data_IF_000619530069
#
_entry.id   IF_000619530069
#
_cell.length_a   1.000
_cell.length_b   1.000
_cell.length_c   1.000
_cell.angle_alpha   90.00
_cell.angle_beta   90.00
_cell.angle_gamma   90.00
#
_symmetry.space_group_name_H-M   'P 1'
#
loop_
_entity.id
_entity.type
_entity.pdbx_description
1 polymer ?
#
# COMPACT_ATOMS: atom_id res chain seq x y z
N UNK A 1 15.65 -16.60 -3.73
CA UNK A 1 16.28 -14.99 -4.00
C UNK A 1 15.83 -14.70 -5.23
N UNK A 2 14.29 -15.02 -5.29
CA UNK A 2 13.96 -15.02 -7.15
C UNK A 2 14.54 -13.45 -7.68
N UNK A 3 15.37 -13.05 -8.26
CA UNK A 3 15.78 -11.82 -9.02
C UNK A 3 14.74 -11.51 -9.68
N UNK A 4 13.63 -12.18 -10.33
CA UNK A 4 12.60 -11.30 -11.38
C UNK A 4 11.55 -10.88 -10.56
N UNK A 5 11.18 -11.12 -9.28
CA UNK A 5 10.15 -10.24 -8.25
C UNK A 5 10.78 -8.65 -7.61
N UNK A 6 11.77 -8.72 -7.36
CA UNK A 6 12.65 -7.73 -7.11
C UNK A 6 12.79 -6.47 -7.81
N UNK A 7 13.03 -6.95 -9.59
CA UNK A 7 12.83 -5.72 -10.62
C UNK A 7 11.82 -5.29 -11.06
N UNK A 8 10.76 -6.56 -10.73
CA UNK A 8 8.88 -5.83 -11.03
C UNK A 8 8.76 -5.00 -10.43
N UNK A 9 8.58 -5.20 -8.93
CA UNK A 9 8.87 -4.20 -7.69
C UNK A 9 9.65 -3.03 -8.30
N UNK A 10 10.53 -2.86 -8.61
CA UNK A 10 11.12 -1.43 -8.84
C UNK A 10 10.90 -0.55 -10.22
N UNK A 11 9.82 -2.03 -11.44
CA UNK A 11 9.81 -0.75 -12.19
C UNK A 11 8.23 -0.16 -12.23
N UNK A 12 7.78 -0.90 -10.98
CA UNK A 12 6.06 -0.13 -10.92
C UNK A 12 6.40 1.23 -9.59
N UNK A 13 6.99 0.93 -8.67
CA UNK A 13 7.67 2.22 -8.10
C UNK A 13 8.94 2.22 -8.02
N UNK A 14 9.51 3.33 -9.11
CA UNK A 14 11.28 3.24 -9.01
C UNK A 14 11.89 3.80 -7.54
N UNK A 15 10.70 4.62 -7.16
CA UNK A 15 11.26 5.14 -5.79
C UNK A 15 11.21 4.22 -4.66
N UNK A 16 10.77 3.05 -4.84
CA UNK A 16 11.10 2.26 -3.68
C UNK A 16 12.95 1.68 -4.02
N UNK A 17 13.44 1.43 -2.61
CA UNK A 17 14.64 1.23 -2.41
C UNK A 17 14.74 -0.54 -2.76
N UNK A 18 13.80 -0.91 -1.95
CA UNK A 18 13.26 -2.52 -1.35
C UNK A 18 12.10 -2.79 -1.72
N UNK A 19 11.33 -3.75 -2.68
CA UNK A 19 10.10 -4.00 -1.95
C UNK A 19 10.34 -5.78 -2.19
N UNK A 20 9.92 -6.01 -1.13
CA UNK A 20 10.06 -7.38 -0.84
C UNK A 20 8.52 -8.30 -0.39
N UNK A 21 7.96 -8.28 -0.91
CA UNK A 21 6.95 -9.24 -0.72
C UNK A 21 6.84 -10.59 -0.47
N UNK A 22 7.04 -11.24 0.81
CA UNK A 22 6.99 -13.17 1.09
C UNK A 22 5.03 -12.88 1.17
N UNK A 23 5.23 -13.82 0.24
CA UNK A 23 3.75 -13.97 -0.20
C UNK A 23 3.25 -15.42 0.76
N UNK A 24 4.48 -16.00 1.57
CA UNK A 24 4.25 -17.57 2.27
C UNK A 24 3.54 -16.80 3.72
N UNK A 25 3.92 -15.74 4.34
CA UNK A 25 3.47 -15.18 6.00
C UNK A 25 2.49 -13.92 5.61
N UNK A 26 2.11 -13.60 4.57
CA UNK A 26 1.26 -12.25 4.49
C UNK A 26 2.13 -11.03 4.55
N UNK A 27 3.57 -10.73 4.85
CA UNK A 27 4.24 -9.59 4.94
C UNK A 27 4.78 -9.26 3.86
N UNK A 28 4.44 -8.00 3.97
CA UNK A 28 5.44 -6.71 2.90
C UNK A 28 6.39 -6.05 3.61
N UNK A 29 7.79 -6.44 3.23
CA UNK A 29 8.91 -5.31 3.94
C UNK A 29 9.13 -4.52 2.50
N UNK A 30 9.23 -3.74 2.93
CA UNK A 30 9.26 -2.26 2.03
C UNK A 30 10.45 -1.23 2.56
N UNK A 31 10.93 -0.83 1.76
CA UNK A 31 11.91 0.51 1.92
C UNK A 31 11.18 1.41 0.98
N UNK A 32 10.56 2.50 1.33
CA UNK A 32 9.50 3.33 0.41
C UNK A 32 10.01 5.00 1.18
N UNK A 33 9.39 5.99 0.51
CA UNK A 33 10.09 7.74 0.95
C UNK A 33 8.26 7.57 1.38
N UNK A 34 8.26 8.03 2.49
CA UNK A 34 7.15 8.45 3.37
C UNK A 34 6.91 9.42 2.98
N UNK A 35 6.03 9.88 1.92
CA UNK A 35 5.83 11.54 1.17
C UNK A 35 6.47 12.07 0.82
N UNK A 36 6.37 13.66 0.95
CA UNK A 36 7.69 14.28 0.52
C UNK A 36 9.45 14.83 1.33
N UNK A 37 9.51 13.67 2.27
CA UNK A 37 10.87 13.98 3.14
C UNK A 37 11.72 13.22 2.72
N UNK A 38 11.50 12.56 1.01
CA UNK A 38 12.29 12.04 0.47
C UNK A 38 13.67 10.70 1.17
N UNK A 39 13.53 10.62 2.65
CA UNK A 39 14.58 10.30 3.23
C UNK A 39 13.70 8.41 3.23
N UNK A 40 14.14 6.97 2.40
CA UNK A 40 13.72 5.93 2.71
C UNK A 40 13.43 5.84 3.73
N UNK A 41 12.15 5.22 4.05
CA UNK A 41 11.65 4.17 5.56
C UNK A 41 11.36 3.23 5.32
N UNK A 42 12.04 2.27 6.07
CA UNK A 42 12.22 0.94 6.29
C UNK A 42 10.87 0.52 7.05
N UNK A 43 9.51 0.33 6.04
CA UNK A 43 8.44 -0.73 7.30
C UNK A 43 8.18 -2.03 6.86
N UNK A 44 7.29 -2.26 7.88
CA UNK A 44 6.85 -3.90 7.93
C UNK A 44 5.18 -3.78 7.31
N UNK A 45 4.35 -3.60 6.34
CA UNK A 45 3.32 -4.28 6.28
C UNK A 45 2.99 -5.26 6.38
N UNK A 46 2.00 -5.33 7.45
CA UNK A 46 1.13 -7.03 7.51
C UNK A 46 -0.23 -7.24 6.84
N UNK A 47 -0.44 -7.77 6.13
CA UNK A 47 -1.93 -8.06 4.93
C UNK A 47 -2.28 -8.81 6.29
N UNK A 48 -3.82 -7.95 6.07
CA UNK A 48 -4.63 -8.44 7.96
C UNK A 48 -5.87 -9.03 6.94
N UNK A 49 -6.80 -9.16 7.38
CA UNK A 49 -8.37 -8.89 7.43
C UNK A 49 -8.90 -8.19 7.52
N UNK A 50 -9.71 -7.30 7.17
CA UNK A 50 -10.82 -6.00 7.27
C UNK A 50 -11.09 -6.35 8.64
N UNK A 51 -11.64 -7.01 9.43
CA UNK A 51 -11.86 -6.76 10.62
C UNK A 51 -11.14 -6.76 11.52
N UNK A 52 -9.69 -6.90 11.55
CA UNK A 52 -8.26 -6.61 12.31
C UNK A 52 -8.57 -5.15 12.07
N UNK A 53 -8.92 -4.00 11.22
CA UNK A 53 -9.00 -2.88 10.99
C UNK A 53 -9.75 -2.02 12.48
N UNK A 54 -9.56 -0.60 12.25
CA UNK A 54 -10.68 0.09 13.30
C UNK A 54 -12.05 0.12 12.79
N UNK A 55 -13.07 0.46 13.65
CA UNK A 55 -14.41 0.07 13.40
C UNK A 55 -14.51 1.26 12.61
N UNK A 56 -13.77 2.58 12.18
CA UNK A 56 -14.27 3.44 11.33
C UNK A 56 -13.49 3.24 10.34
N UNK A 57 -12.61 2.50 9.99
CA UNK A 57 -11.83 2.32 8.85
C UNK A 57 -12.82 1.51 7.67
N UNK A 58 -13.21 0.35 8.71
CA UNK A 58 -14.17 -0.85 8.12
C UNK A 58 -15.27 -0.33 8.28
N UNK A 59 -16.06 0.98 8.29
CA UNK A 59 -17.27 1.84 7.84
C UNK A 59 -17.00 1.90 6.88
N UNK A 60 -15.92 2.41 6.04
CA UNK A 60 -15.64 2.99 4.85
C UNK A 60 -15.77 1.65 3.62
N UNK A 61 -16.11 0.83 4.10
CA UNK A 61 -16.46 -0.35 3.19
C UNK A 61 -17.49 0.32 2.42
N UNK A 62 -17.43 0.46 1.15
CA UNK A 62 -18.26 0.25 -0.37
C UNK A 62 -18.22 -0.93 -0.47
N UNK A 63 -19.86 -1.19 -0.49
CA UNK A 63 -20.44 -2.69 -1.23
C UNK A 63 -20.52 -3.17 -2.90
N UNK A 64 -20.03 -2.05 -3.50
CA UNK A 64 -20.47 -2.13 -5.18
C UNK A 64 -18.94 -2.41 -5.56
N UNK A 65 -17.58 -2.34 -4.07
CA UNK A 65 -16.23 -2.88 -4.28
C UNK A 65 -15.97 -4.49 -3.70
N UNK A 66 -16.60 -5.77 -4.41
CA UNK A 66 -16.54 -7.14 -3.57
C UNK A 66 -14.99 -7.31 -3.07
N UNK A 67 -13.98 -6.86 -3.65
CA UNK A 67 -12.79 -7.36 -3.22
C UNK A 67 -11.90 -6.08 -2.52
N UNK A 68 -11.40 -6.63 -1.54
CA UNK A 68 -10.23 -5.51 -0.61
C UNK A 68 -9.31 -6.27 -0.48
N UNK A 69 -8.17 -5.34 0.01
CA UNK A 69 -6.61 -5.23 0.47
C UNK A 69 -6.79 -5.03 1.92
N UNK A 70 -6.22 -5.13 3.20
CA UNK A 70 -6.20 -4.29 4.04
C UNK A 70 -4.76 -4.72 4.59
N UNK A 71 -4.16 -3.86 5.16
CA UNK A 71 -3.16 -3.77 6.08
C UNK A 71 -2.75 -3.28 7.41
N UNK A 72 -1.30 -3.29 8.17
CA UNK A 72 -1.26 -2.78 9.24
C UNK A 72 0.32 -2.17 8.92
N UNK A 73 0.66 -1.08 8.73
CA UNK A 73 1.81 -0.63 8.43
C UNK A 73 2.81 -0.29 9.93
N UNK A 74 4.07 -0.94 10.00
CA UNK A 74 4.77 -0.93 11.14
C UNK A 74 6.28 -0.24 10.96
N UNK A 75 7.14 0.44 11.57
CA UNK A 75 8.31 0.76 11.39
C UNK A 75 9.36 -0.45 11.60
N UNK A 76 10.37 -0.51 11.59
CA UNK A 76 11.66 -1.36 11.59
C UNK A 76 11.49 -2.50 13.25
N UNK A 77 11.29 -1.51 13.93
CA UNK A 77 10.58 -2.60 15.20
C UNK A 77 9.56 -2.92 15.63
N UNK A 78 8.78 -3.02 14.49
CA UNK A 78 7.79 -4.01 14.56
C UNK A 78 6.39 -4.03 15.38
N UNK A 79 6.80 -2.47 16.06
CA UNK A 79 5.74 -2.18 16.96
C UNK A 79 5.12 -0.68 17.22
N UNK A 80 5.77 0.01 15.94
CA UNK A 80 5.22 1.49 16.08
C UNK A 80 4.27 1.25 14.69
N UNK A 81 3.29 1.16 15.17
CA UNK A 81 2.13 1.37 13.63
C UNK A 81 2.10 2.87 13.05
N UNK A 82 2.03 2.87 12.19
CA UNK A 82 2.61 4.27 11.12
C UNK A 82 1.02 4.62 10.37
N UNK A 83 0.67 3.49 9.76
CA UNK A 83 -0.44 3.43 9.05
C UNK A 83 -1.54 2.21 8.69
N UNK A 84 -2.39 2.48 8.54
CA UNK A 84 -3.71 1.28 7.90
C UNK A 84 -4.17 1.53 6.33
N UNK A 85 -3.49 0.67 5.63
CA UNK A 85 -4.27 0.72 3.87
C UNK A 85 -4.68 -0.14 3.97
N UNK A 86 -6.22 0.41 3.30
CA UNK A 86 -7.69 0.06 2.74
C UNK A 86 -7.73 0.18 1.20
N UNK A 87 -7.58 -1.09 0.28
CA UNK A 87 -7.81 -0.81 -1.12
C UNK A 87 -9.11 -1.77 -1.40
N UNK A 88 -9.75 -0.90 -2.12
CA UNK A 88 -11.04 -1.77 -2.71
C UNK A 88 -11.07 -1.71 -3.87
N UNK A 89 -11.35 -3.31 -4.82
CA UNK A 89 -11.85 -3.05 -5.91
C UNK A 89 -12.74 -3.84 -6.68
N UNK A 90 -13.09 -3.29 -7.61
CA UNK A 90 -14.55 -3.52 -8.38
C UNK A 90 -14.07 -3.93 -9.91
N UNK A 91 -13.70 -5.35 -10.39
CA UNK A 91 -13.92 -5.65 -11.82
C UNK A 91 -14.57 -5.02 -12.64
N UNK A 92 -14.20 -4.37 -13.86
CA UNK A 92 -15.28 -3.64 -15.03
C UNK A 92 -14.71 -5.13 -16.20
N UNK A 93 -15.60 -4.79 -17.24
CA UNK A 93 -15.45 -5.63 -18.16
C UNK A 93 -13.80 -5.63 -18.84
N UNK A 94 -13.18 -4.71 -18.77
CA UNK A 94 -11.96 -4.14 -19.50
C UNK A 94 -10.93 -4.39 -17.92
N UNK A 95 -11.12 -4.27 -16.63
CA UNK A 95 -9.98 -4.17 -15.76
C UNK A 95 -10.33 -3.97 -14.28
N UNK A 96 -10.12 -2.97 -13.76
CA UNK A 96 -10.70 -3.17 -12.61
C UNK A 96 -10.75 -1.71 -11.95
N UNK A 97 -11.56 -0.64 -11.26
CA UNK A 97 -11.68 0.14 -10.51
C UNK A 97 -10.90 -0.36 -9.35
N UNK A 98 -10.37 0.65 -8.99
CA UNK A 98 -9.44 0.54 -7.58
C UNK A 98 -9.83 1.76 -6.78
N UNK A 99 -10.16 1.56 -5.09
CA UNK A 99 -10.64 2.97 -4.44
C UNK A 99 -9.18 2.58 -3.63
N UNK A 100 -8.04 3.31 -3.58
CA UNK A 100 -7.18 3.32 -2.76
C UNK A 100 -6.92 4.48 -1.59
N UNK A 101 -7.64 3.95 -0.18
CA UNK A 101 -6.89 4.91 0.67
C UNK A 101 -5.91 4.46 1.97
N UNK A 102 -5.24 5.08 2.73
CA UNK A 102 -4.51 5.33 4.23
C UNK A 102 -4.93 5.82 5.25
N UNK A 103 -5.00 5.21 6.03
CA UNK A 103 -5.48 5.80 7.37
C UNK A 103 -4.65 6.11 8.32
N UNK A 104 -4.55 7.23 8.61
CA UNK A 104 -2.85 7.68 9.20
C UNK A 104 -3.56 8.28 11.00
N UNK A 105 -2.64 8.15 11.60
CA UNK A 105 -2.89 8.50 12.94
C UNK A 105 -3.07 10.30 13.09
N UNK A 106 -3.88 11.00 14.10
CA UNK A 106 -4.63 11.98 13.88
C UNK A 106 -3.75 13.06 13.93
N UNK A 107 -2.65 12.59 14.61
CA UNK A 107 -1.39 14.30 13.99
C UNK A 107 -0.13 13.62 13.38
N UNK A 108 -0.70 12.75 12.32
CA UNK A 108 0.50 13.00 11.48
C UNK A 108 0.34 13.97 10.59
N UNK A 109 1.67 14.58 10.02
CA UNK A 109 1.48 15.93 9.47
C UNK A 109 1.09 15.64 7.65
N UNK A 110 0.67 16.28 7.26
CA UNK A 110 -0.06 16.91 6.02
C UNK A 110 0.91 16.58 4.85
N UNK A 111 1.92 17.11 4.88
CA UNK A 111 3.24 16.67 4.36
C UNK A 111 3.77 15.08 4.31
N UNK A 112 3.13 14.15 5.18
CA UNK A 112 3.06 13.33 5.10
C UNK A 112 1.64 12.47 4.17
N UNK A 113 0.79 12.94 4.40
CA UNK A 113 -0.91 11.85 3.90
C UNK A 113 -0.73 12.94 2.63
N UNK A 114 -0.46 14.16 2.40
CA UNK A 114 -0.43 14.66 0.89
C UNK A 114 0.59 13.61 -0.12
N UNK A 115 1.83 13.55 0.30
CA UNK A 115 3.02 12.69 -0.40
C UNK A 115 2.73 11.61 -0.79
N UNK A 116 2.03 10.90 -0.11
CA UNK A 116 1.94 9.57 0.21
C UNK A 116 0.44 9.09 -0.87
N UNK A 117 -0.42 10.65 -0.68
CA UNK A 117 -1.41 10.34 -1.73
C UNK A 117 -0.73 10.37 -3.05
N UNK A 118 0.52 11.06 -3.27
CA UNK A 118 1.09 11.09 -5.07
C UNK A 118 1.77 9.94 -5.25
N UNK A 119 2.39 9.06 -3.83
CA UNK A 119 3.00 7.94 -4.60
C UNK A 119 1.93 7.22 -4.62
N UNK A 120 0.94 6.64 -3.78
CA UNK A 120 0.00 5.60 -4.18
C UNK A 120 -0.55 5.83 -5.47
N UNK A 121 -0.71 7.06 -6.34
CA UNK A 121 -1.57 7.00 -7.29
C UNK A 121 -0.25 6.65 -8.32
N UNK A 122 0.95 7.17 -8.21
CA UNK A 122 2.04 6.57 -8.98
C UNK A 122 2.05 5.04 -9.15
N UNK A 123 2.40 4.46 -8.09
CA UNK A 123 2.30 3.06 -7.68
C UNK A 123 1.25 2.26 -8.65
N UNK A 124 -0.09 2.68 -8.60
CA UNK A 124 -1.16 2.20 -9.25
C UNK A 124 -1.33 2.31 -10.53
N UNK A 125 -0.97 3.79 -11.12
CA UNK A 125 -1.07 3.74 -12.04
C UNK A 125 0.38 3.44 -13.13
N UNK A 126 1.61 2.62 -12.61
CA UNK A 126 2.46 2.43 -12.84
C UNK A 126 2.39 0.31 -13.39
N UNK A 127 1.52 0.14 -11.99
CA UNK A 127 0.95 -0.83 -12.22
C UNK A 127 -0.01 -1.37 -12.76
N UNK A 128 -0.80 -0.58 -13.73
CA UNK A 128 -1.76 -0.72 -14.67
C UNK A 128 -1.00 -0.35 -16.28
N UNK A 129 -0.05 0.44 -16.06
CA UNK A 129 0.61 0.27 -17.38
C UNK A 129 1.28 -0.92 -18.08
N UNK A 130 2.23 -1.19 -16.51
CA UNK A 130 2.49 -2.71 -17.40
C UNK A 130 1.95 -3.95 -17.36
N UNK A 131 0.74 -4.14 -17.01
CA UNK A 131 -0.19 -4.95 -17.43
C UNK A 131 -0.72 -4.92 -19.31
N UNK A 132 -0.17 -3.89 -19.80
CA UNK A 132 -0.40 -3.88 -21.34
C UNK A 132 -1.65 -3.74 -22.08
N UNK A 133 -2.49 -2.90 -21.06
CA UNK A 133 -3.94 -2.93 -21.02
C UNK A 133 -3.99 -1.30 -21.55
#
# INVERSE_FOLDING_TARGET
MDKSLSRRSHSLNPEHFICHVSFDDGKLLGIEPFGMYGTPTLVNVNVVDVSALGKQIQADKDPSFPMSMAGRTFLADGVTEVNSPYHQFKPITDGFEAKTAVYWPEHTPDEIVYGHSLHLAMEFFRGVELTGK
#
